data_IF_290595038229
#
_entry.id   IF_290595038229
#
_cell.length_a   1.000
_cell.length_b   1.000
_cell.length_c   1.000
_cell.angle_alpha   90.00
_cell.angle_beta   90.00
_cell.angle_gamma   90.00
#
_symmetry.space_group_name_H-M   'P 1'
#
loop_
_entity.id
_entity.type
_entity.pdbx_description
1 polymer ?
#
# COMPACT_ATOMS: atom_id res chain seq x y z
N UNK A 1 46.12 -8.73 -12.85
CA UNK A 1 45.35 -7.78 -12.90
C UNK A 1 44.13 -8.47 -13.05
N UNK A 2 43.53 -8.70 -11.81
CA UNK A 2 41.84 -9.38 -11.27
C UNK A 2 41.19 -7.99 -11.94
N UNK A 3 40.59 -7.92 -13.44
CA UNK A 3 39.29 -6.93 -13.73
C UNK A 3 38.54 -7.25 -12.72
N UNK A 4 37.70 -5.96 -11.65
CA UNK A 4 36.67 -6.51 -10.97
C UNK A 4 35.77 -6.60 -12.08
N UNK A 5 34.86 -6.98 -12.19
CA UNK A 5 33.54 -7.23 -12.66
C UNK A 5 32.66 -5.98 -12.20
N UNK A 6 32.26 -5.11 -12.78
CA UNK A 6 31.24 -4.21 -12.55
C UNK A 6 29.94 -4.56 -12.48
N UNK A 7 29.98 -4.60 -11.04
CA UNK A 7 28.10 -5.17 -11.10
C UNK A 7 27.35 -4.37 -11.31
N UNK A 8 26.61 -4.40 -12.32
CA UNK A 8 25.38 -3.60 -12.60
C UNK A 8 25.14 -3.37 -11.26
N UNK A 9 24.49 -2.07 -11.61
CA UNK A 9 23.94 -1.65 -10.53
C UNK A 9 22.43 -2.06 -10.26
N UNK A 10 22.05 -2.86 -9.00
CA UNK A 10 20.53 -3.47 -9.19
C UNK A 10 19.80 -1.98 -9.61
N UNK A 11 18.96 -2.26 -10.44
CA UNK A 11 17.96 -0.91 -10.84
C UNK A 11 16.76 -0.89 -10.05
N UNK A 12 16.23 -1.74 -8.87
CA UNK A 12 15.10 -1.64 -7.90
C UNK A 12 15.62 -2.07 -6.72
N UNK A 13 15.83 -1.19 -5.80
CA UNK A 13 16.08 -1.01 -4.42
C UNK A 13 14.46 -0.75 -3.96
N UNK A 14 14.70 -1.37 -2.25
CA UNK A 14 13.80 -1.37 -1.47
C UNK A 14 13.94 0.11 -1.11
N UNK A 15 12.42 0.63 -1.17
CA UNK A 15 12.29 2.23 -0.72
C UNK A 15 12.21 2.06 1.02
N UNK A 16 12.10 1.00 1.81
CA UNK A 16 12.22 0.96 2.92
C UNK A 16 13.24 1.44 3.85
N UNK A 17 14.38 1.31 3.61
CA UNK A 17 15.82 2.41 3.92
C UNK A 17 15.59 3.79 3.17
N UNK A 18 14.51 4.09 2.71
CA UNK A 18 14.50 5.19 1.96
C UNK A 18 14.98 6.25 3.66
N UNK A 19 16.29 7.27 2.83
CA UNK A 19 16.42 7.99 4.11
C UNK A 19 15.20 9.45 3.47
N UNK A 20 15.14 10.11 4.52
CA UNK A 20 14.07 11.23 4.16
C UNK A 20 15.01 12.16 3.40
N UNK A 21 13.72 12.51 2.53
CA UNK A 21 14.12 13.72 1.96
C UNK A 21 13.66 15.27 2.94
N UNK A 22 14.91 16.09 2.93
CA UNK A 22 14.40 17.25 3.77
C UNK A 22 14.48 18.63 2.61
N UNK A 23 13.19 19.27 2.78
CA UNK A 23 13.03 20.27 2.20
C UNK A 23 12.22 21.31 3.08
N UNK A 24 12.95 22.41 2.62
CA UNK A 24 12.96 23.56 3.81
C UNK A 24 12.38 24.72 2.55
N UNK A 25 11.07 25.38 3.58
CA UNK A 25 10.27 26.14 2.86
C UNK A 25 10.76 27.91 3.33
N UNK A 26 10.78 28.63 2.76
CA UNK A 26 11.20 29.78 2.99
C UNK A 26 9.50 30.95 2.82
N UNK A 27 9.55 32.07 3.70
CA UNK A 27 8.35 32.93 3.84
C UNK A 27 8.74 34.56 3.55
N UNK A 28 10.04 34.50 3.34
CA UNK A 28 10.59 35.63 2.63
C UNK A 28 9.93 36.92 1.76
N UNK A 29 9.40 36.01 0.38
CA UNK A 29 8.65 36.64 -0.01
C UNK A 29 7.33 37.09 0.24
N UNK A 30 6.95 36.53 1.01
CA UNK A 30 5.57 37.26 1.66
C UNK A 30 5.09 36.60 3.24
N UNK A 31 5.77 37.34 4.21
CA UNK A 31 5.60 36.66 5.56
C UNK A 31 4.28 36.42 5.31
N UNK A 32 3.25 37.24 5.04
CA UNK A 32 1.59 36.92 5.51
C UNK A 32 1.02 35.57 4.83
N UNK A 33 1.93 35.14 3.46
CA UNK A 33 1.10 33.90 2.95
C UNK A 33 0.74 32.39 3.84
N UNK A 34 -0.26 32.15 3.59
CA UNK A 34 -0.72 30.69 3.71
C UNK A 34 0.11 30.17 3.01
N UNK A 35 0.50 28.94 4.23
CA UNK A 35 1.02 27.34 3.17
C UNK A 35 0.49 26.87 1.94
N UNK A 36 -0.81 26.98 2.30
CA UNK A 36 -1.67 26.21 1.18
C UNK A 36 -2.30 25.00 1.66
N UNK A 37 -1.74 24.65 3.07
CA UNK A 37 -2.27 22.87 3.19
C UNK A 37 -2.95 22.71 4.42
N UNK A 38 -3.44 21.88 5.11
CA UNK A 38 -4.23 21.32 6.25
C UNK A 38 -3.17 20.36 6.55
N UNK A 39 -2.91 20.43 8.28
CA UNK A 39 -1.96 20.19 8.74
C UNK A 39 -2.55 18.56 9.81
N UNK A 40 -2.49 17.59 9.67
CA UNK A 40 -3.01 15.75 10.27
C UNK A 40 -2.14 16.38 11.74
N UNK A 41 -2.55 16.34 12.86
CA UNK A 41 -1.77 16.15 14.14
C UNK A 41 -1.62 14.93 14.59
N UNK A 42 -0.68 14.42 15.07
CA UNK A 42 -0.31 13.18 15.63
C UNK A 42 0.22 12.97 17.08
N UNK A 43 -0.15 14.30 17.37
CA UNK A 43 0.00 14.35 19.11
C UNK A 43 -1.54 13.84 20.04
N UNK A 44 -2.30 12.82 19.33
CA UNK A 44 -3.30 12.54 19.72
C UNK A 44 -2.95 10.81 20.83
N UNK A 45 -1.85 10.57 20.94
CA UNK A 45 -1.31 9.12 21.33
C UNK A 45 -1.96 8.20 20.78
N UNK A 46 -2.20 8.29 19.15
CA UNK A 46 -2.60 7.14 18.68
C UNK A 46 -2.00 6.24 18.37
N UNK A 47 -2.10 4.49 18.46
CA UNK A 47 -1.50 3.80 18.32
C UNK A 47 -0.99 3.89 16.54
N UNK A 48 -1.40 4.51 15.65
CA UNK A 48 -1.30 4.44 14.57
C UNK A 48 -0.12 5.63 14.50
N UNK A 49 0.67 6.37 15.34
CA UNK A 49 1.36 7.42 15.17
C UNK A 49 2.68 6.98 15.97
N UNK A 50 3.08 5.85 16.62
CA UNK A 50 3.77 5.45 17.45
C UNK A 50 5.53 5.60 16.94
N UNK A 51 5.38 5.32 14.95
CA UNK A 51 6.35 5.42 14.52
C UNK A 51 6.71 7.03 13.78
N UNK A 52 6.00 7.96 13.83
CA UNK A 52 5.54 9.12 13.25
C UNK A 52 6.93 10.16 14.18
N UNK A 53 7.49 11.09 13.61
CA UNK A 53 8.84 11.54 13.67
C UNK A 53 8.40 12.73 14.04
N UNK A 54 6.91 13.28 14.00
CA UNK A 54 6.85 14.59 13.66
C UNK A 54 5.13 14.81 14.62
N UNK A 55 5.15 15.84 15.22
CA UNK A 55 3.75 16.50 15.90
C UNK A 55 2.79 16.82 14.72
N UNK A 56 3.09 17.05 13.63
CA UNK A 56 2.37 17.16 12.65
C UNK A 56 2.83 16.87 10.79
N UNK A 57 1.85 16.13 10.52
CA UNK A 57 2.23 15.96 8.57
C UNK A 57 0.96 16.82 8.11
N UNK A 58 1.69 16.96 6.42
CA UNK A 58 0.48 17.63 5.25
C UNK A 58 -0.47 16.26 4.81
N UNK A 59 -1.85 16.94 5.35
CA UNK A 59 -3.04 16.08 5.60
C UNK A 59 -3.25 15.96 3.91
N UNK A 60 -3.22 17.39 3.49
CA UNK A 60 -4.06 17.97 2.25
C UNK A 60 -3.58 18.73 1.64
N UNK A 61 -3.51 19.06 0.22
CA UNK A 61 -2.99 20.36 -0.27
C UNK A 61 -4.18 20.97 -0.71
N UNK A 62 -4.57 22.41 -0.21
CA UNK A 62 -5.42 23.46 -0.54
C UNK A 62 -5.51 23.56 -2.64
N UNK A 63 -7.01 23.31 -3.17
CA UNK A 63 -6.65 23.51 -4.61
C UNK A 63 -6.09 24.82 -4.88
N UNK A 64 -5.91 25.44 -6.11
CA UNK A 64 -4.90 26.09 -7.09
C UNK A 64 -3.97 26.11 -6.57
N UNK A 65 -3.07 27.67 -6.68
CA UNK A 65 -1.31 27.61 -6.78
C UNK A 65 -0.66 28.40 -5.63
N UNK A 66 -0.38 27.26 -4.83
CA UNK A 66 -0.24 27.70 -3.65
C UNK A 66 1.47 27.64 -3.46
N UNK A 67 2.19 27.89 -2.28
CA UNK A 67 3.32 28.23 -1.85
C UNK A 67 3.62 27.01 -1.08
N UNK A 68 2.83 25.73 -0.72
CA UNK A 68 3.10 23.76 -0.80
C UNK A 68 3.21 23.53 -2.05
N UNK A 69 2.48 23.97 -3.06
CA UNK A 69 2.44 23.23 -4.32
C UNK A 69 3.61 23.85 -5.04
N UNK A 70 3.50 25.29 -4.60
CA UNK A 70 5.42 25.63 -5.44
C UNK A 70 6.62 25.39 -5.17
N UNK A 71 6.48 25.27 -4.04
CA UNK A 71 7.48 24.25 -3.13
C UNK A 71 7.54 22.64 -3.09
N UNK A 72 7.26 22.23 -3.95
CA UNK A 72 6.92 21.36 -4.10
C UNK A 72 6.61 19.93 -2.89
N UNK A 73 6.16 20.34 -1.66
CA UNK A 73 5.17 19.88 -0.71
C UNK A 73 4.46 19.04 -1.26
N UNK A 74 4.51 17.82 -0.59
CA UNK A 74 3.36 16.21 -0.65
C UNK A 74 2.58 16.06 0.58
N UNK A 75 1.52 15.47 0.27
CA UNK A 75 0.86 14.86 0.91
C UNK A 75 1.75 13.77 1.89
N UNK A 76 1.74 13.86 3.49
CA UNK A 76 2.54 13.06 3.97
C UNK A 76 3.91 13.77 4.81
N UNK A 77 4.49 15.06 3.81
CA UNK A 77 5.52 15.45 4.72
C UNK A 77 5.46 15.52 5.89
N UNK A 78 6.57 15.34 6.96
CA UNK A 78 6.22 15.27 8.51
C UNK A 78 6.80 16.87 8.58
N UNK A 79 6.13 17.91 9.54
CA UNK A 79 6.71 18.91 10.04
C UNK A 79 7.71 18.91 10.52
N UNK A 80 9.54 19.01 10.86
CA UNK A 80 10.37 18.50 11.94
C UNK A 80 10.81 19.51 12.49
N UNK A 81 11.29 21.09 11.80
CA UNK A 81 11.64 22.28 12.58
C UNK A 81 10.67 23.49 11.80
N UNK A 82 10.67 24.41 12.52
CA UNK A 82 10.29 26.01 12.34
C UNK A 82 10.92 26.69 12.83
N UNK A 83 11.92 27.15 11.56
CA UNK A 83 12.80 28.73 12.31
C UNK A 83 14.18 28.16 12.60
N UNK A 84 14.78 26.41 12.22
CA UNK A 84 15.79 25.79 12.99
C UNK A 84 15.34 24.91 14.50
N UNK A 85 14.34 25.62 15.18
CA UNK A 85 13.30 25.04 16.30
C UNK A 85 12.87 23.35 15.71
N UNK A 86 13.49 22.62 16.40
CA UNK A 86 13.21 21.18 15.99
C UNK A 86 11.35 20.70 16.63
N UNK A 87 11.09 20.44 16.62
CA UNK A 87 9.64 19.64 16.30
C UNK A 87 9.25 18.40 16.15
N UNK A 88 10.35 17.17 16.43
CA UNK A 88 10.56 16.20 16.77
C UNK A 88 9.58 15.08 17.48
N UNK A 89 9.28 13.71 17.47
CA UNK A 89 8.90 13.08 18.80
C UNK A 89 9.93 12.21 19.15
N UNK A 90 10.36 11.82 18.06
CA UNK A 90 11.38 10.82 18.00
C UNK A 90 12.76 11.09 17.00
N UNK A 91 14.18 10.83 18.00
CA UNK A 91 15.31 10.47 17.41
C UNK A 91 15.00 9.82 16.07
N UNK A 92 15.88 11.11 14.97
CA UNK A 92 15.88 10.19 13.90
C UNK A 92 17.31 8.88 13.72
N UNK A 93 16.36 7.96 12.99
CA UNK A 93 17.86 6.95 12.76
C UNK A 93 18.76 6.99 11.92
N UNK A 94 18.78 7.73 11.51
CA UNK A 94 19.31 8.31 10.51
C UNK A 94 20.77 9.25 10.75
N UNK A 95 22.13 9.72 10.26
CA UNK A 95 22.85 10.76 10.34
C UNK A 95 22.18 12.21 9.29
N UNK A 96 21.90 13.69 9.66
CA UNK A 96 21.53 14.66 8.96
C UNK A 96 22.72 14.35 7.48
N UNK A 97 23.79 14.50 7.32
CA UNK A 97 24.69 14.80 6.51
C UNK A 97 24.24 13.42 5.17
N UNK A 98 23.32 12.53 5.92
CA UNK A 98 22.76 11.52 4.31
C UNK A 98 21.88 12.08 4.09
N UNK A 99 20.65 13.20 4.57
CA UNK A 99 19.52 13.91 4.13
C UNK A 99 19.59 14.17 2.55
N UNK A 100 19.26 14.09 1.77
CA UNK A 100 19.38 14.12 0.12
C UNK A 100 17.86 15.86 0.34
N UNK A 101 18.71 17.04 0.66
CA UNK A 101 18.46 18.01 0.47
C UNK A 101 17.37 18.45 -0.91
N UNK A 102 15.91 18.55 -0.92
CA UNK A 102 15.44 18.56 -2.02
C UNK A 102 15.17 20.65 -1.76
N UNK A 103 16.31 21.03 -1.56
CA UNK A 103 15.59 22.81 -1.65
C UNK A 103 15.34 23.13 -2.90
N UNK A 104 14.21 23.52 -3.08
CA UNK A 104 14.09 23.59 -4.56
C UNK A 104 14.86 23.59 -5.10
N UNK A 105 14.26 22.81 -6.87
CA UNK A 105 15.03 23.19 -7.96
C UNK A 105 14.40 24.33 -8.79
N UNK A 106 13.45 25.06 -7.96
CA UNK A 106 13.45 26.66 -8.48
C UNK A 106 14.46 27.55 -8.19
N UNK A 107 14.90 27.67 -9.42
CA UNK A 107 15.98 28.64 -9.09
C UNK A 107 15.21 30.25 -8.99
N UNK A 108 15.39 30.51 -7.90
CA UNK A 108 14.85 32.02 -8.14
C UNK A 108 14.92 32.79 -6.40
N UNK A 109 15.24 31.81 -5.20
CA UNK A 109 14.89 32.24 -4.16
C UNK A 109 16.49 32.28 -3.26
N UNK A 110 17.40 32.80 -3.75
CA UNK A 110 19.04 33.29 -3.20
C UNK A 110 18.70 32.75 -1.44
N UNK A 111 18.75 31.79 -0.88
CA UNK A 111 18.96 31.53 0.37
C UNK A 111 20.77 31.90 0.67
N UNK A 112 21.28 32.93 0.46
CA UNK A 112 22.73 33.75 1.41
C UNK A 112 21.88 33.79 2.75
N UNK A 113 22.08 32.76 3.41
CA UNK A 113 22.27 33.35 4.51
C UNK A 113 24.06 33.65 5.29
N UNK A 114 24.17 34.88 5.18
CA UNK A 114 25.44 35.09 5.63
C UNK A 114 25.89 34.96 7.42
N UNK A 115 25.60 33.87 7.50
CA UNK A 115 26.41 33.62 8.93
C UNK A 115 28.02 33.40 8.62
N UNK A 116 28.87 34.35 8.73
CA UNK A 116 29.93 34.54 9.35
C UNK A 116 30.43 35.04 10.82
N UNK A 117 30.96 34.03 11.63
CA UNK A 117 32.40 34.45 12.03
C UNK A 117 32.60 33.13 12.63
N UNK A 118 33.09 32.37 12.57
CA UNK A 118 34.50 31.42 13.65
C UNK A 118 34.55 31.14 15.20
N UNK A 119 34.74 30.03 14.70
CA UNK A 119 36.11 29.32 15.56
C UNK A 119 36.21 27.98 15.29
N UNK A 120 37.64 27.79 15.05
CA UNK A 120 38.75 26.35 15.06
C UNK A 120 38.59 25.73 16.22
N UNK A 121 38.08 24.73 16.62
CA UNK A 121 38.72 23.58 17.27
C UNK A 121 38.47 22.30 17.32
N UNK A 122 39.48 21.20 17.46
CA UNK A 122 38.93 20.24 16.62
C UNK A 122 38.41 18.95 17.88
N UNK A 123 37.11 18.38 17.16
CA UNK A 123 36.60 16.99 18.42
C UNK A 123 35.50 17.21 17.46
N UNK A 124 35.31 16.85 16.36
CA UNK A 124 33.99 17.23 15.15
C UNK A 124 32.69 16.21 15.35
N UNK A 125 33.28 14.87 16.53
CA UNK A 125 32.47 13.81 15.95
C UNK A 125 30.87 14.10 16.82
N UNK A 126 30.81 14.83 17.67
CA UNK A 126 29.84 15.37 19.14
C UNK A 126 29.03 16.44 18.35
N UNK A 127 28.95 17.52 17.69
CA UNK A 127 28.67 18.72 17.60
C UNK A 127 27.57 18.39 16.17
N UNK A 128 27.69 17.43 15.67
CA UNK A 128 26.01 16.96 14.60
C UNK A 128 25.01 15.81 15.25
N UNK A 129 25.50 15.21 16.44
CA UNK A 129 24.85 14.54 17.24
C UNK A 129 23.57 15.97 17.79
N UNK A 130 24.88 16.95 18.42
CA UNK A 130 23.72 17.89 19.22
C UNK A 130 22.54 18.59 18.13
N UNK A 131 23.01 18.50 17.11
CA UNK A 131 22.10 19.38 16.08
C UNK A 131 20.63 18.25 16.06
N UNK A 132 20.89 17.11 16.03
CA UNK A 132 19.59 16.34 16.34
C UNK A 132 18.69 16.15 17.61
N UNK A 133 19.45 16.35 18.73
CA UNK A 133 18.97 16.45 19.67
C UNK A 133 18.26 17.69 20.13
N UNK A 134 18.23 18.93 19.60
CA UNK A 134 18.18 20.21 19.40
C UNK A 134 16.80 20.28 18.73
N UNK A 135 16.32 18.83 17.73
CA UNK A 135 14.93 18.87 17.05
C UNK A 135 14.48 18.01 17.86
N UNK A 136 14.69 17.41 18.82
CA UNK A 136 13.56 16.31 19.30
C UNK A 136 13.05 17.33 20.38
N UNK A 137 11.51 17.97 20.82
CA UNK A 137 11.44 18.63 21.86
C UNK A 137 11.35 17.71 23.12
N UNK A 138 11.43 17.94 23.86
CA UNK A 138 11.92 17.44 24.95
C UNK A 138 10.74 16.66 25.75
N UNK A 139 10.25 15.16 26.04
CA UNK A 139 9.00 14.66 26.43
C UNK A 139 8.32 15.25 26.92
N UNK A 140 7.18 16.46 26.58
CA UNK A 140 6.76 17.07 27.39
C UNK A 140 5.13 16.49 27.56
N UNK A 141 5.52 15.76 28.44
CA UNK A 141 4.24 14.60 28.70
C UNK A 141 2.80 15.00 28.87
N UNK A 142 2.68 16.64 28.03
CA UNK A 142 1.30 16.84 28.00
C UNK A 142 0.99 17.22 26.64
N UNK A 143 -0.08 16.35 25.53
CA UNK A 143 0.05 16.54 24.41
C UNK A 143 -0.14 18.18 23.65
N UNK A 144 0.70 18.86 24.04
CA UNK A 144 0.77 20.81 23.90
C UNK A 144 2.04 20.86 22.47
N UNK A 145 2.80 19.57 22.15
CA UNK A 145 3.97 20.23 21.22
C UNK A 145 3.43 20.80 20.10
N UNK A 146 2.17 19.69 19.86
CA UNK A 146 1.68 19.94 18.43
C UNK A 146 0.94 21.99 18.62
N UNK A 147 0.31 21.99 19.72
CA UNK A 147 0.20 23.43 19.92
C UNK A 147 0.94 24.44 20.52
N UNK A 148 2.18 23.97 20.64
CA UNK A 148 3.16 24.71 20.64
C UNK A 148 4.21 25.04 19.16
N UNK A 149 4.15 23.82 18.27
CA UNK A 149 4.36 24.30 16.67
C UNK A 149 3.66 25.28 16.41
N UNK A 150 2.55 25.19 16.46
CA UNK A 150 1.12 25.81 15.94
C UNK A 150 1.70 27.07 16.58
N UNK A 151 1.83 27.66 17.56
CA UNK A 151 2.00 28.98 18.46
C UNK A 151 3.16 29.47 18.11
N UNK A 152 4.04 28.73 17.43
CA UNK A 152 5.36 29.39 17.11
C UNK A 152 5.43 29.34 15.85
N UNK A 153 4.72 29.05 14.99
CA UNK A 153 4.23 29.14 13.55
C UNK A 153 3.23 30.58 13.54
N UNK A 154 2.56 30.47 14.39
CA UNK A 154 1.52 31.64 14.30
C UNK A 154 2.33 33.11 15.05
N UNK A 155 3.25 33.29 16.08
CA UNK A 155 4.17 34.05 16.38
C UNK A 155 5.01 34.44 15.61
N UNK A 156 5.70 33.75 14.56
CA UNK A 156 6.79 34.15 13.38
C UNK A 156 5.80 34.84 12.74
N UNK A 157 4.78 34.61 12.27
CA UNK A 157 3.79 34.80 11.30
C UNK A 157 3.34 36.31 11.64
N UNK A 158 3.13 36.33 12.90
CA UNK A 158 2.46 37.58 13.50
C UNK A 158 3.05 38.29 14.05
N UNK A 159 4.91 38.22 13.71
CA UNK A 159 5.84 39.10 13.78
C UNK A 159 5.83 40.13 12.26
N UNK A 160 5.43 39.42 11.25
CA UNK A 160 5.79 39.87 10.11
C UNK A 160 7.02 40.35 9.67
N UNK A 161 8.35 40.06 10.63
CA UNK A 161 9.35 40.12 9.83
C UNK A 161 10.47 40.09 8.86
N UNK A 162 10.35 40.71 7.98
CA UNK A 162 10.90 40.07 6.55
C UNK A 162 12.05 39.94 6.90
N UNK A 163 12.86 40.08 7.99
CA UNK A 163 14.13 39.95 8.48
C UNK A 163 14.20 37.93 8.70
N UNK A 164 13.58 38.25 9.54
CA UNK A 164 13.19 36.75 10.11
C UNK A 164 11.88 36.18 9.17
N UNK A 165 12.00 35.71 8.62
CA UNK A 165 10.47 35.01 7.67
C UNK A 165 10.33 33.46 8.43
N UNK A 166 9.10 32.98 8.11
CA UNK A 166 9.00 31.67 8.57
C UNK A 166 9.85 30.96 7.43
N UNK A 167 10.14 29.86 8.29
CA UNK A 167 10.93 28.79 7.54
C UNK A 167 10.63 27.67 8.20
N UNK A 168 10.41 26.68 7.34
CA UNK A 168 9.39 25.46 7.85
C UNK A 168 10.58 24.25 6.93
N UNK A 169 11.06 23.14 8.20
CA UNK A 169 11.79 21.98 7.39
C UNK A 169 11.03 20.89 7.90
N UNK A 170 10.56 19.96 6.54
CA UNK A 170 9.69 19.29 6.32
C UNK A 170 10.71 18.00 5.87
N UNK A 171 10.05 16.71 6.34
CA UNK A 171 10.78 15.49 5.62
C UNK A 171 9.68 14.87 5.10
N UNK A 172 10.41 14.20 3.85
CA UNK A 172 9.27 13.41 3.07
C UNK A 172 9.94 11.89 3.19
N UNK A 173 8.66 11.25 3.38
CA UNK A 173 9.29 9.35 3.70
C UNK A 173 8.25 8.57 2.55
N UNK A 174 9.34 7.69 2.19
CA UNK A 174 9.01 6.89 0.66
C UNK A 174 7.72 6.04 1.68
N UNK A 175 7.11 5.52 0.56
CA UNK A 175 5.46 4.43 1.29
C UNK A 175 5.87 3.36 1.93
N UNK A 176 7.05 2.96 2.04
CA UNK A 176 7.41 1.29 2.85
C UNK A 176 8.28 1.86 3.63
N UNK A 177 8.75 3.29 3.72
CA UNK A 177 9.45 3.49 5.32
C UNK A 177 8.38 3.13 6.51
N UNK A 178 9.55 2.52 8.00
CA UNK A 178 8.84 2.22 8.86
C UNK A 178 7.56 3.28 9.13
N UNK A 179 8.07 4.80 9.13
CA UNK A 179 6.97 5.79 9.45
C UNK A 179 5.66 5.39 8.40
N UNK A 180 5.32 5.34 7.58
CA UNK A 180 4.32 5.05 6.57
C UNK A 180 3.82 3.42 6.63
N UNK A 181 4.78 2.79 6.55
CA UNK A 181 4.67 1.12 6.83
C UNK A 181 3.64 0.97 7.64
N UNK A 182 3.88 1.21 8.91
CA UNK A 182 3.36 0.44 10.11
C UNK A 182 2.07 0.69 10.23
N UNK A 183 1.41 1.71 10.28
CA UNK A 183 -0.16 1.62 10.14
C UNK A 183 -0.59 0.54 9.17
N UNK A 184 -0.15 0.40 8.06
CA UNK A 184 -0.62 -0.85 7.31
C UNK A 184 -0.77 -2.55 8.14
N UNK A 185 0.31 -2.30 8.75
CA UNK A 185 0.71 -3.84 9.39
C UNK A 185 -0.56 -3.61 10.92
N UNK A 186 -0.79 -2.45 11.22
CA UNK A 186 -1.84 -2.18 12.58
C UNK A 186 -3.16 -2.50 11.83
N UNK A 187 -3.21 -1.61 11.18
CA UNK A 187 -4.75 -2.24 10.41
C UNK A 187 -5.04 -3.84 10.49
N UNK A 188 -3.94 -4.38 9.28
CA UNK A 188 -3.78 -6.09 9.21
C UNK A 188 -4.58 -6.24 10.25
N UNK A 189 -3.36 -5.93 11.57
CA UNK A 189 -3.86 -6.77 12.55
C UNK A 189 -4.81 -6.85 13.67
N UNK A 190 -6.24 -5.43 12.89
CA UNK A 190 -7.14 -5.06 13.57
C UNK A 190 -6.60 -3.95 14.91
N UNK A 191 -5.71 -3.73 14.81
CA UNK A 191 -5.23 -2.81 16.15
C UNK A 191 -3.97 -3.39 17.04
N UNK A 192 -4.30 -5.11 16.71
CA UNK A 192 -2.86 -5.39 17.67
C UNK A 192 -1.23 -5.77 17.49
N UNK A 193 -0.81 -4.49 18.31
CA UNK A 193 0.41 -3.93 18.34
C UNK A 193 1.51 -5.01 18.28
N UNK A 194 1.25 -5.96 18.90
CA UNK A 194 2.66 -7.02 18.74
C UNK A 194 2.55 -7.80 17.63
N UNK A 195 1.16 -8.40 17.19
CA UNK A 195 0.84 -8.85 15.65
C UNK A 195 1.57 -8.23 14.89
N UNK A 196 1.19 -6.96 14.61
CA UNK A 196 1.63 -6.21 14.06
C UNK A 196 3.35 -5.76 13.67
N UNK A 197 3.70 -5.45 14.89
CA UNK A 197 5.06 -5.61 15.27
C UNK A 197 6.24 -6.77 14.88
N UNK A 198 5.60 -8.17 15.19
CA UNK A 198 5.90 -9.44 14.07
C UNK A 198 5.88 -9.20 12.77
N UNK A 199 4.65 -8.79 12.35
CA UNK A 199 4.69 -9.05 11.22
C UNK A 199 5.16 -7.76 10.45
N UNK A 200 5.32 -6.53 11.07
CA UNK A 200 6.75 -5.52 10.40
C UNK A 200 8.13 -6.35 10.25
N UNK A 201 8.11 -6.85 11.52
CA UNK A 201 10.26 -7.45 11.46
C UNK A 201 9.78 -8.65 10.45
N UNK A 202 9.08 -9.36 10.17
CA UNK A 202 9.07 -10.46 9.14
C UNK A 202 8.56 -9.81 8.11
N UNK A 203 8.69 -8.93 7.41
CA UNK A 203 8.49 -7.96 6.18
C UNK A 203 9.85 -7.54 6.30
N UNK A 204 10.48 -6.95 7.39
CA UNK A 204 12.02 -6.44 7.17
C UNK A 204 12.86 -7.55 6.80
N UNK A 205 12.90 -8.45 7.12
CA UNK A 205 13.33 -9.67 7.22
C UNK A 205 13.24 -10.16 5.60
N UNK A 206 11.69 -10.11 4.73
CA UNK A 206 11.63 -10.73 3.55
C UNK A 206 12.32 -9.69 2.91
N UNK A 207 12.17 -8.19 3.08
CA UNK A 207 12.63 -7.09 2.03
C UNK A 207 14.24 -7.34 2.20
N UNK A 208 14.57 -7.55 3.24
CA UNK A 208 16.39 -7.92 2.86
C UNK A 208 17.15 -9.15 2.18
N UNK A 209 16.07 -10.29 2.36
CA UNK A 209 16.27 -11.17 1.03
C UNK A 209 15.59 -11.23 -0.38
N UNK A 210 14.64 -10.39 -0.65
CA UNK A 210 14.15 -10.71 -1.94
C UNK A 210 14.96 -9.14 -2.57
N UNK A 211 15.17 -7.74 -2.03
CA UNK A 211 15.67 -6.87 -2.71
C UNK A 211 17.15 -6.55 -2.54
N UNK A 212 17.83 -6.38 -3.20
CA UNK A 212 17.13 -5.91 -4.65
C UNK A 212 16.64 -6.85 -5.53
N UNK A 213 15.74 -6.20 -6.56
CA UNK A 213 15.19 -7.60 -7.36
C UNK A 213 16.57 -6.84 -8.77
N UNK A 214 16.99 -8.07 -9.41
CA UNK A 214 17.77 -7.91 -10.52
C UNK A 214 16.56 -7.96 -11.72
N UNK A 215 16.78 -6.78 -12.22
CA UNK A 215 15.89 -6.82 -13.18
C UNK A 215 16.32 -7.15 -14.58
N UNK A 216 18.07 -7.69 -14.81
CA UNK A 216 18.66 -8.30 -15.14
C UNK A 216 18.46 -9.90 -15.95
N UNK A 217 17.99 -10.55 -14.59
CA UNK A 217 17.41 -11.98 -14.26
C UNK A 217 16.31 -12.13 -16.06
N UNK A 218 16.33 -13.01 -16.33
CA UNK A 218 16.20 -13.27 -18.21
C UNK A 218 14.71 -14.20 -17.85
N UNK A 219 14.00 -14.45 -16.23
CA UNK A 219 12.96 -15.01 -16.05
C UNK A 219 12.16 -13.65 -16.11
N UNK A 220 12.54 -12.19 -15.42
CA UNK A 220 11.64 -11.54 -15.03
C UNK A 220 11.55 -10.51 -16.18
N UNK A 221 12.86 -10.15 -17.43
CA UNK A 221 12.55 -9.85 -18.54
C UNK A 221 11.99 -10.24 -19.42
N UNK A 222 11.77 -11.69 -19.24
CA UNK A 222 10.72 -12.38 -20.12
C UNK A 222 8.85 -12.30 -20.18
N UNK A 223 9.56 -12.01 -18.50
CA UNK A 223 7.46 -11.36 -17.94
C UNK A 223 7.44 -9.96 -18.60
N UNK A 224 8.11 -8.77 -18.44
CA UNK A 224 8.26 -7.81 -18.38
C UNK A 224 7.74 -7.28 -20.05
N UNK A 225 9.23 -8.29 -20.50
CA UNK A 225 8.66 -7.96 -22.31
C UNK A 225 7.98 -8.76 -23.06
N UNK A 226 7.26 -9.52 -22.71
CA UNK A 226 5.96 -10.31 -23.16
C UNK A 226 4.71 -9.80 -22.82
N UNK A 227 5.30 -8.39 -21.64
CA UNK A 227 3.65 -7.78 -21.22
C UNK A 227 2.51 -8.75 -20.17
N UNK A 228 3.03 -9.58 -20.13
CA UNK A 228 2.38 -10.71 -19.08
C UNK A 228 1.93 -9.86 -17.49
N UNK A 229 2.65 -9.03 -16.93
CA UNK A 229 2.20 -8.75 -15.85
C UNK A 229 2.67 -7.16 -15.97
N UNK A 230 2.12 -5.45 -16.02
CA UNK A 230 2.36 -4.95 -16.25
C UNK A 230 1.85 -3.80 -16.30
N UNK A 231 1.95 -2.27 -15.96
CA UNK A 231 1.67 -1.54 -14.96
C UNK A 231 0.42 -0.80 -16.38
N UNK A 232 -0.50 -0.14 -15.61
CA UNK A 232 -1.65 -0.02 -16.42
C UNK A 232 -1.81 1.32 -15.54
N UNK A 233 -1.64 2.51 -16.02
CA UNK A 233 -1.99 4.12 -15.47
C UNK A 233 -3.47 4.72 -16.31
N UNK A 234 -4.68 4.76 -16.22
CA UNK A 234 -5.97 5.52 -16.83
C UNK A 234 -5.90 6.52 -16.04
N UNK A 235 -5.61 7.77 -16.63
CA UNK A 235 -5.65 8.74 -16.39
C UNK A 235 -7.18 9.58 -15.55
N UNK A 236 -7.77 9.00 -14.93
CA UNK A 236 -9.03 9.91 -14.72
C UNK A 236 -9.98 9.96 -13.38
N UNK A 237 -9.39 8.75 -12.59
CA UNK A 237 -10.56 8.26 -11.17
C UNK A 237 -9.74 8.54 -10.14
N UNK A 238 -10.49 9.38 -8.65
CA UNK A 238 -9.52 8.89 -7.87
C UNK A 238 -9.77 7.29 -7.30
N UNK A 239 -9.24 6.53 -7.69
CA UNK A 239 -9.62 5.08 -7.82
C UNK A 239 -8.26 4.82 -7.78
N UNK A 240 -7.39 3.65 -6.92
CA UNK A 240 -5.65 3.78 -7.12
C UNK A 240 -5.40 2.87 -8.76
N UNK A 241 -3.82 3.12 -8.88
CA UNK A 241 -3.36 2.72 -9.96
C UNK A 241 -3.68 1.42 -10.18
N UNK A 242 -3.66 -0.01 -11.34
CA UNK A 242 -4.13 -1.24 -11.64
C UNK A 242 -2.45 -1.77 -12.14
N UNK A 243 -2.73 -2.66 -11.32
CA UNK A 243 -1.27 -3.79 -11.84
C UNK A 243 -2.26 -5.10 -13.21
N UNK A 244 -1.70 -4.91 -14.42
CA UNK A 244 -2.63 -5.29 -15.34
C UNK A 244 -1.90 -6.71 -15.38
N UNK A 245 -2.63 -7.91 -15.08
CA UNK A 245 -1.98 -9.31 -15.70
C UNK A 245 -2.91 -10.14 -16.76
N UNK A 246 -1.94 -9.87 -17.99
CA UNK A 246 -2.03 -11.23 -18.99
C UNK A 246 -2.29 -12.69 -18.91
N UNK A 247 -3.27 -12.89 -18.60
CA UNK A 247 -3.08 -14.56 -18.16
C UNK A 247 -2.83 -15.62 -19.16
N UNK A 248 -3.06 -15.43 -20.31
CA UNK A 248 -3.06 -16.24 -21.25
C UNK A 248 -1.51 -16.54 -21.64
N UNK A 249 -1.01 -14.74 -21.73
CA UNK A 249 0.36 -14.66 -21.98
C UNK A 249 1.44 -15.15 -20.99
N UNK A 250 1.29 -15.28 -20.00
CA UNK A 250 1.27 -16.30 -18.87
C UNK A 250 1.80 -17.21 -18.83
N UNK A 251 0.02 -17.75 -19.14
CA UNK A 251 0.59 -19.36 -19.67
C UNK A 251 1.74 -19.51 -20.81
N UNK A 252 2.08 -19.16 -21.48
CA UNK A 252 3.02 -19.31 -22.88
C UNK A 252 4.03 -19.13 -22.39
N UNK A 253 4.14 -18.73 -21.52
CA UNK A 253 5.77 -18.41 -20.63
C UNK A 253 6.54 -19.84 -20.60
N UNK A 254 7.58 -20.22 -20.71
CA UNK A 254 8.62 -21.44 -20.78
C UNK A 254 9.01 -21.68 -19.35
N UNK A 255 8.89 -20.03 -18.54
CA UNK A 255 9.22 -20.38 -16.67
C UNK A 255 8.44 -19.13 -16.19
N UNK A 256 7.57 -19.88 -15.10
CA UNK A 256 7.36 -19.44 -14.00
C UNK A 256 8.04 -18.23 -12.98
N UNK A 257 9.36 -18.52 -13.09
CA UNK A 257 9.76 -18.07 -11.36
C UNK A 257 10.11 -16.35 -11.45
N UNK A 258 10.28 -15.76 -12.46
CA UNK A 258 10.13 -14.25 -13.04
C UNK A 258 8.39 -13.56 -12.67
N UNK A 259 8.20 -14.51 -12.65
CA UNK A 259 6.39 -13.84 -12.05
C UNK A 259 6.25 -12.97 -11.07
N UNK A 260 6.41 -13.49 -9.88
CA UNK A 260 6.68 -12.79 -8.82
C UNK A 260 7.29 -11.98 -8.45
N UNK A 261 8.64 -11.64 -9.19
CA UNK A 261 9.05 -10.61 -8.88
C UNK A 261 8.78 -9.44 -9.56
N UNK A 262 8.45 -9.69 -10.85
CA UNK A 262 7.48 -8.57 -11.73
C UNK A 262 6.45 -8.05 -11.30
N UNK A 263 5.75 -8.90 -10.55
CA UNK A 263 4.54 -8.53 -9.64
C UNK A 263 5.04 -7.12 -8.71
N UNK A 264 5.90 -7.83 -7.87
CA UNK A 264 6.51 -7.23 -6.98
C UNK A 264 7.04 -5.85 -7.43
N UNK A 265 7.98 -6.15 -8.50
CA UNK A 265 8.29 -4.75 -9.32
C UNK A 265 7.56 -3.99 -9.45
N UNK A 266 6.24 -4.20 -10.51
CA UNK A 266 5.03 -3.13 -10.82
C UNK A 266 4.13 -3.03 -9.61
N UNK A 267 4.03 -3.69 -8.75
CA UNK A 267 3.66 -3.23 -7.24
C UNK A 267 4.19 -1.96 -6.76
N UNK A 268 5.76 -2.02 -6.27
CA UNK A 268 6.39 -1.36 -5.95
C UNK A 268 6.21 -0.02 -6.23
N UNK A 269 6.55 -0.32 -7.78
CA UNK A 269 6.71 1.18 -8.76
C UNK A 269 5.34 2.01 -8.73
N UNK A 270 4.15 1.03 -8.55
CA UNK A 270 2.78 1.76 -8.57
C UNK A 270 2.53 2.57 -7.20
N UNK A 271 3.19 1.71 -5.59
CA UNK A 271 2.90 2.31 -4.41
C UNK A 271 3.71 3.30 -4.19
N UNK A 272 5.05 3.61 -4.66
CA UNK A 272 6.09 4.54 -4.80
C UNK A 272 5.63 5.92 -5.54
N UNK A 273 4.46 5.80 -6.48
CA UNK A 273 3.96 7.27 -6.97
C UNK A 273 2.13 7.17 -6.62
N UNK A 274 2.10 6.47 -5.42
CA UNK A 274 1.04 6.99 -4.96
C UNK A 274 0.87 8.52 -3.75
N UNK A 275 -0.16 8.53 -4.27
CA UNK A 275 -0.56 10.26 -3.86
C UNK A 275 -0.69 10.31 -2.52
N UNK A 276 -0.69 9.68 -1.13
CA UNK A 276 -0.57 9.63 -0.04
C UNK A 276 0.14 8.10 0.32
N UNK A 277 1.73 8.23 0.43
CA UNK A 277 2.00 7.40 1.19
C UNK A 277 1.82 6.69 2.33
N UNK A 278 1.16 7.32 3.04
CA UNK A 278 0.43 6.38 4.08
C UNK A 278 -0.67 5.70 3.54
N UNK A 279 -1.42 5.43 3.01
CA UNK A 279 -2.31 4.71 2.38
C UNK A 279 -1.77 4.47 1.22
N UNK A 280 -0.71 3.73 0.19
CA UNK A 280 -0.68 3.44 -0.97
C UNK A 280 -1.44 2.02 -1.09
N UNK A 281 -2.33 2.46 -2.09
CA UNK A 281 -3.30 1.68 -2.87
C UNK A 281 -3.13 1.45 -4.31
N UNK A 282 -3.20 -0.55 -4.37
CA UNK A 282 -3.43 -0.82 -6.12
C UNK A 282 -4.83 -1.56 -6.07
N UNK A 283 -4.90 -1.57 -7.58
CA UNK A 283 -5.91 -2.84 -8.07
C UNK A 283 -5.31 -3.42 -8.50
N UNK A 284 -5.63 -4.68 -8.79
CA UNK A 284 -5.09 -5.64 -9.63
C UNK A 284 -6.33 -5.94 -10.82
N UNK A 285 -6.10 -6.29 -12.27
CA UNK A 285 -6.94 -6.82 -13.09
C UNK A 285 -5.74 -7.82 -13.77
N UNK A 286 -6.87 -8.98 -13.18
CA UNK A 286 -6.75 -10.45 -13.99
C UNK A 286 -7.55 -10.51 -15.18
N UNK A 287 -6.74 -10.50 -16.57
CA UNK A 287 -7.20 -10.54 -18.07
C UNK A 287 -7.37 -12.04 -18.26
N UNK A 288 -8.30 -13.18 -18.11
CA UNK A 288 -8.74 -13.82 -18.30
C UNK A 288 -9.11 -14.77 -20.45
N UNK A 289 -9.12 -13.35 -20.57
CA UNK A 289 -9.23 -13.12 -22.40
C UNK A 289 -8.18 -14.46 -23.13
N UNK A 290 -8.89 -14.76 -23.98
CA UNK A 290 -8.03 -15.82 -24.47
C UNK A 290 -7.06 -17.10 -23.62
N UNK A 291 -7.68 -17.14 -22.21
CA UNK A 291 -7.12 -18.61 -21.64
C UNK A 291 -7.70 -19.29 -21.72
N UNK A 292 -6.95 -20.26 -22.52
CA UNK A 292 -7.31 -21.94 -22.52
C UNK A 292 -7.79 -22.86 -21.95
N UNK A 293 -9.06 -23.37 -22.17
CA UNK A 293 -9.53 -24.36 -21.07
C UNK A 293 -8.50 -25.04 -20.60
N UNK A 294 -7.73 -25.96 -22.19
CA UNK A 294 -7.22 -27.17 -21.79
C UNK A 294 -5.69 -26.76 -21.08
N UNK A 295 -5.60 -25.75 -21.37
CA UNK A 295 -4.30 -25.79 -20.58
C UNK A 295 -4.53 -25.69 -19.06
N UNK A 296 -5.82 -25.20 -18.36
CA UNK A 296 -5.69 -25.56 -16.75
C UNK A 296 -5.06 -24.49 -16.61
N UNK A 297 -6.05 -23.99 -15.59
CA UNK A 297 -5.76 -22.47 -14.65
C UNK A 297 -4.48 -22.67 -13.47
N UNK A 298 -3.43 -22.04 -13.92
CA UNK A 298 -2.41 -22.26 -13.02
C UNK A 298 -2.64 -21.60 -11.56
N UNK A 299 -3.32 -22.14 -10.96
CA UNK A 299 -3.32 -21.85 -9.18
C UNK A 299 -2.04 -21.70 -8.50
N UNK A 300 -1.13 -22.18 -8.87
CA UNK A 300 0.36 -22.50 -8.11
C UNK A 300 0.66 -20.98 -8.44
N UNK A 301 0.84 -20.08 -9.81
CA UNK A 301 1.51 -19.08 -9.72
C UNK A 301 0.63 -18.13 -8.95
N UNK A 302 -0.62 -17.90 -8.83
CA UNK A 302 -1.59 -17.05 -8.27
C UNK A 302 -1.28 -17.50 -6.52
N UNK A 303 -0.78 -18.43 -5.85
CA UNK A 303 -0.32 -19.07 -5.07
C UNK A 303 0.58 -18.07 -4.39
N UNK A 304 1.54 -18.45 -5.46
CA UNK A 304 3.09 -17.85 -4.97
C UNK A 304 2.64 -16.27 -5.00
N UNK A 305 2.18 -15.53 -5.81
CA UNK A 305 2.03 -14.18 -6.03
C UNK A 305 1.94 -13.54 -4.72
N UNK A 306 0.26 -14.38 -4.22
CA UNK A 306 -0.04 -14.03 -3.03
C UNK A 306 0.54 -14.26 -1.42
N UNK A 307 1.06 -15.84 -1.41
CA UNK A 307 2.04 -16.56 -0.61
C UNK A 307 2.89 -14.88 -0.49
N UNK A 308 3.75 -14.03 -1.10
CA UNK A 308 4.28 -13.41 -1.36
C UNK A 308 3.38 -11.90 -0.68
N UNK A 309 2.92 -11.43 -1.40
CA UNK A 309 1.58 -10.31 -0.51
C UNK A 309 0.96 -10.10 0.54
N UNK A 310 0.76 -11.41 0.20
CA UNK A 310 -0.75 -10.98 1.94
C UNK A 310 0.39 -11.16 3.26
N UNK A 311 1.44 -11.21 3.15
CA UNK A 311 2.17 -11.16 4.46
C UNK A 311 2.91 -9.74 4.34
N UNK A 312 3.50 -9.57 3.53
CA UNK A 312 4.44 -8.16 2.98
C UNK A 312 4.00 -7.19 2.75
N UNK A 313 2.44 -6.89 1.99
CA UNK A 313 1.79 -5.68 1.63
C UNK A 313 0.74 -6.06 1.86
N UNK A 314 0.15 -5.82 3.01
CA UNK A 314 -0.94 -6.32 3.69
C UNK A 314 -1.47 -4.14 3.57
N UNK A 315 -3.15 -4.68 3.61
CA UNK A 315 -3.88 -3.25 3.25
C UNK A 315 -3.61 -2.10 1.91
N UNK A 316 -2.50 -3.21 1.27
CA UNK A 316 -2.22 -2.04 -0.06
C UNK A 316 -3.21 -2.82 -1.49
N UNK A 317 -3.94 -3.58 -1.19
CA UNK A 317 -4.84 -4.08 -2.47
C UNK A 317 -6.21 -3.40 -1.99
N UNK A 318 -6.61 -2.47 -3.34
CA UNK A 318 -7.93 -1.62 -3.10
C UNK A 318 -9.32 -3.29 -3.48
N UNK A 319 -8.89 -3.69 -4.59
CA UNK A 319 -9.73 -4.80 -5.61
C UNK A 319 -9.22 -4.89 -6.37
N UNK A 320 -9.31 -6.54 -6.97
CA UNK A 320 -8.86 -7.67 -7.36
C UNK A 320 -10.04 -7.75 -8.87
N UNK A 321 -9.79 -7.99 -9.86
CA UNK A 321 -10.88 -7.99 -10.74
C UNK A 321 -10.42 -9.57 -11.96
N UNK A 322 -11.25 -10.29 -11.75
CA UNK A 322 -10.60 -11.54 -12.71
C UNK A 322 -11.89 -11.46 -13.72
N UNK A 323 -11.47 -11.13 -14.87
CA UNK A 323 -12.27 -10.97 -16.41
C UNK A 323 -12.13 -11.50 -17.55
N UNK A 324 -12.41 -12.02 -18.49
CA UNK A 324 -13.66 -12.50 -18.39
C UNK A 324 -14.02 -13.74 -17.98
N UNK A 325 -14.95 -13.79 -17.03
CA UNK A 325 -14.66 -15.18 -16.38
C UNK A 325 -16.00 -16.29 -16.86
N UNK A 326 -16.27 -17.21 -17.21
CA UNK A 326 -17.13 -17.72 -18.03
C UNK A 326 -18.00 -17.68 -16.70
N UNK A 327 -19.29 -17.45 -17.35
CA UNK A 327 -21.19 -17.16 -16.68
C UNK A 327 -21.18 -18.36 -15.24
N UNK A 328 -20.50 -19.68 -15.94
CA UNK A 328 -20.65 -20.66 -15.44
C UNK A 328 -20.10 -20.76 -13.95
N UNK A 329 -18.62 -20.18 -13.54
CA UNK A 329 -18.00 -19.94 -12.93
C UNK A 329 -18.33 -19.05 -12.20
N UNK A 330 -19.02 -17.87 -12.52
CA UNK A 330 -19.62 -16.63 -11.62
C UNK A 330 -21.12 -17.42 -11.36
N UNK A 331 -21.76 -18.11 -11.56
CA UNK A 331 -23.04 -18.76 -10.87
C UNK A 331 -22.65 -19.39 -9.91
N UNK A 332 -21.57 -20.27 -9.75
CA UNK A 332 -20.86 -21.28 -8.72
C UNK A 332 -20.54 -20.47 -7.95
N UNK A 333 -19.48 -19.51 -8.05
CA UNK A 333 -19.26 -18.68 -6.89
C UNK A 333 -20.46 -18.29 -5.94
N UNK A 334 -21.54 -17.46 -6.86
CA UNK A 334 -22.70 -16.96 -5.50
C UNK A 334 -22.99 -18.00 -5.16
N UNK A 335 -23.23 -19.59 -5.62
CA UNK A 335 -24.31 -20.23 -4.66
C UNK A 335 -23.11 -20.54 -3.56
N UNK A 336 -21.73 -21.07 -4.05
CA UNK A 336 -20.54 -21.02 -3.09
C UNK A 336 -20.70 -20.00 -1.72
N UNK A 337 -20.53 -18.89 -2.42
CA UNK A 337 -20.69 -17.88 -1.20
C UNK A 337 -21.95 -17.54 -0.63
N UNK A 338 -23.05 -17.69 -0.92
CA UNK A 338 -24.39 -17.96 0.01
C UNK A 338 -23.94 -19.11 0.75
N UNK A 339 -23.43 -20.20 0.43
CA UNK A 339 -23.77 -21.78 1.67
C UNK A 339 -22.53 -21.02 2.31
N UNK A 340 -21.47 -20.66 2.28
CA UNK A 340 -20.12 -20.35 3.03
C UNK A 340 -20.89 -19.45 4.20
N UNK A 341 -21.72 -18.28 3.60
CA UNK A 341 -22.15 -17.48 4.41
C UNK A 341 -23.74 -18.14 5.65
N UNK A 342 -24.34 -18.88 5.52
CA UNK A 342 -25.17 -19.74 5.69
C UNK A 342 -24.47 -20.62 6.68
N UNK A 343 -23.70 -21.41 6.35
CA UNK A 343 -23.07 -21.91 7.43
C UNK A 343 -22.29 -21.20 8.49
N UNK A 344 -21.34 -20.40 7.77
CA UNK A 344 -20.89 -19.20 9.16
C UNK A 344 -21.61 -18.82 10.53
N UNK A 345 -22.77 -18.06 9.30
CA UNK A 345 -24.05 -17.60 10.41
C UNK A 345 -24.58 -18.37 11.24
N UNK A 346 -24.92 -20.15 11.51
CA UNK A 346 -25.12 -21.22 11.77
C UNK A 346 -24.65 -21.38 12.87
N UNK A 347 -23.15 -21.76 12.76
CA UNK A 347 -22.00 -22.14 13.36
C UNK A 347 -21.97 -21.42 14.45
N UNK A 348 -22.48 -20.22 14.35
CA UNK A 348 -22.33 -18.96 15.24
C UNK A 348 -23.48 -18.81 15.75
N UNK A 349 -25.00 -18.86 15.72
CA UNK A 349 -26.07 -19.35 16.29
C UNK A 349 -25.69 -20.46 17.04
N UNK A 350 -25.05 -21.74 16.65
CA UNK A 350 -24.86 -22.83 17.53
C UNK A 350 -23.89 -22.84 18.94
N UNK A 351 -23.09 -22.48 18.71
CA UNK A 351 -22.26 -21.22 19.64
C UNK A 351 -22.67 -20.44 20.78
N UNK A 352 -23.83 -19.96 20.57
CA UNK A 352 -24.41 -18.74 21.29
C UNK A 352 -25.38 -19.27 21.64
N UNK A 353 -26.40 -20.78 21.18
CA UNK A 353 -27.40 -21.93 21.87
C UNK A 353 -26.74 -22.51 22.89
N UNK A 354 -25.13 -22.89 23.04
CA UNK A 354 -24.12 -23.18 23.76
C UNK A 354 -24.09 -23.00 24.79
N UNK A 355 -23.99 -21.59 25.22
CA UNK A 355 -23.56 -20.82 26.10
C UNK A 355 -25.06 -20.61 26.85
N UNK A 356 -26.04 -20.76 26.40
CA UNK A 356 -27.72 -20.56 27.48
C UNK A 356 -28.31 -22.22 27.49
N UNK A 357 -27.53 -23.43 27.16
CA UNK A 357 -27.73 -24.22 27.81
C UNK A 357 -26.55 -24.63 29.00
N UNK A 358 -26.67 -24.26 29.81
CA UNK A 358 -25.81 -24.41 31.47
C UNK A 358 -27.10 -24.42 32.46
N UNK A 359 -28.57 -23.97 32.29
CA UNK A 359 -28.96 -24.39 33.15
C UNK A 359 -30.68 -25.38 32.48
N UNK A 360 -30.48 -26.34 33.10
CA UNK A 360 -32.06 -27.01 32.17
C UNK A 360 -32.10 -28.56 31.57
N UNK A 361 -31.56 -29.71 32.65
CA UNK A 361 -31.34 -30.94 32.30
C UNK A 361 -33.27 -31.60 31.49
N UNK A 362 -33.21 -31.68 30.46
CA UNK A 362 -34.73 -32.16 30.48
C UNK A 362 -34.59 -32.20 28.87
N UNK A 363 -33.83 -32.71 27.76
CA UNK A 363 -34.50 -32.79 26.13
C UNK A 363 -33.46 -33.47 25.42
N UNK A 364 -33.57 -35.10 25.60
CA UNK A 364 -32.48 -35.94 24.54
C UNK A 364 -32.84 -35.95 23.65
N UNK A 365 -33.86 -36.20 23.26
CA UNK A 365 -35.18 -37.20 22.07
C UNK A 365 -35.58 -35.81 20.56
N UNK A 366 -34.96 -34.94 20.36
CA UNK A 366 -35.99 -33.88 19.44
C UNK A 366 -34.45 -33.61 18.22
N UNK A 367 -32.89 -34.22 18.80
CA UNK A 367 -31.85 -33.76 18.00
C UNK A 367 -31.50 -35.13 17.13
N UNK A 368 -31.91 -35.81 16.70
CA UNK A 368 -31.59 -36.88 15.89
C UNK A 368 -32.70 -36.85 14.48
N UNK A 369 -33.13 -36.20 14.26
CA UNK A 369 -34.15 -35.87 13.00
C UNK A 369 -33.43 -34.74 12.45
N UNK A 370 -32.58 -33.86 12.81
CA UNK A 370 -32.65 -32.16 11.85
C UNK A 370 -30.91 -32.89 11.26
N UNK A 371 -30.37 -33.92 11.59
CA UNK A 371 -28.95 -34.03 11.37
C UNK A 371 -29.02 -35.03 10.23
N UNK A 372 -30.02 -35.84 9.86
CA UNK A 372 -30.23 -36.86 8.50
C UNK A 372 -31.20 -35.71 7.76
N UNK A 373 -31.57 -34.83 7.81
CA UNK A 373 -32.37 -33.73 6.75
C UNK A 373 -30.87 -33.00 6.38
N UNK A 374 -30.00 -32.69 6.83
CA UNK A 374 -28.54 -31.86 6.72
C UNK A 374 -27.86 -33.13 5.87
N UNK A 375 -27.48 -34.04 6.25
CA UNK A 375 -26.88 -35.19 5.46
C UNK A 375 -27.84 -35.58 4.31
N UNK A 376 -28.67 -35.30 4.04
CA UNK A 376 -29.54 -36.10 2.85
C UNK A 376 -29.36 -34.39 1.75
N UNK A 377 -29.13 -33.17 2.07
CA UNK A 377 -29.15 -32.15 1.50
C UNK A 377 -27.54 -32.04 1.03
N UNK A 378 -26.90 -32.21 1.80
CA UNK A 378 -25.31 -32.16 1.33
C UNK A 378 -24.74 -33.43 0.67
N UNK A 379 -25.81 -34.67 0.35
CA UNK A 379 -25.79 -35.77 -0.53
C UNK A 379 -26.15 -35.05 -2.07
N UNK A 380 -27.27 -34.53 -2.10
CA UNK A 380 -28.03 -33.96 -3.15
C UNK A 380 -27.04 -32.93 -3.85
N UNK A 381 -26.58 -32.12 -3.03
CA UNK A 381 -25.78 -30.90 -3.56
C UNK A 381 -24.47 -31.72 -4.03
N UNK A 382 -24.11 -32.69 -3.21
CA UNK A 382 -22.78 -33.12 -3.97
C UNK A 382 -23.24 -34.15 -4.87
N UNK A 383 -24.03 -34.89 -5.85
CA UNK A 383 -24.61 -35.42 -6.35
C UNK A 383 -25.04 -34.62 -8.07
N UNK A 384 -25.38 -33.40 -7.67
CA UNK A 384 -25.49 -32.38 -8.38
C UNK A 384 -24.27 -31.44 -9.13
N UNK A 385 -23.19 -31.98 -8.08
CA UNK A 385 -22.27 -31.29 -8.23
C UNK A 385 -21.07 -32.14 -9.36
N UNK A 386 -21.41 -33.53 -9.23
CA UNK A 386 -20.99 -34.53 -10.22
C UNK A 386 -21.47 -34.41 -11.91
N UNK A 387 -22.44 -33.86 -11.86
CA UNK A 387 -22.79 -33.98 -13.19
C UNK A 387 -22.98 -32.89 -14.10
N UNK A 388 -21.81 -32.12 -13.90
CA UNK A 388 -21.56 -30.83 -14.26
C UNK A 388 -20.26 -31.17 -14.96
N UNK A 389 -19.91 -31.50 -16.38
CA UNK A 389 -19.06 -31.78 -17.19
C UNK A 389 -17.76 -31.64 -16.79
N UNK A 390 -16.82 -32.58 -16.87
CA UNK A 390 -15.37 -32.49 -16.17
C UNK A 390 -14.54 -31.39 -16.73
N UNK A 391 -14.55 -30.88 -17.56
CA UNK A 391 -14.11 -29.50 -17.95
C UNK A 391 -14.81 -28.19 -17.53
N UNK A 392 -15.31 -28.59 -16.76
CA UNK A 392 -16.41 -27.32 -16.24
C UNK A 392 -16.09 -27.05 -14.46
N UNK A 393 -15.86 -28.35 -14.20
CA UNK A 393 -15.57 -28.57 -12.59
C UNK A 393 -14.21 -27.70 -12.43
N UNK A 394 -12.86 -28.14 -13.32
CA UNK A 394 -11.87 -27.49 -13.01
C UNK A 394 -11.93 -25.96 -12.68
N UNK A 395 -12.72 -25.07 -13.47
CA UNK A 395 -12.57 -23.50 -13.41
C UNK A 395 -12.77 -23.20 -12.06
N UNK A 396 -14.09 -23.62 -11.76
CA UNK A 396 -15.09 -23.58 -10.38
C UNK A 396 -14.33 -23.97 -9.16
N UNK A 397 -13.43 -25.41 -9.16
CA UNK A 397 -12.59 -26.11 -8.36
C UNK A 397 -11.70 -24.74 -7.95
N UNK A 398 -10.84 -24.53 -9.29
CA UNK A 398 -9.72 -23.58 -9.10
C UNK A 398 -9.85 -22.36 -8.42
N UNK A 399 -11.10 -21.65 -8.73
CA UNK A 399 -11.51 -20.33 -8.57
C UNK A 399 -11.67 -20.92 -6.73
N UNK A 400 -12.31 -21.77 -6.10
CA UNK A 400 -12.53 -22.10 -4.88
C UNK A 400 -11.21 -21.89 -4.16
N UNK A 401 -10.14 -23.19 -5.07
CA UNK A 401 -9.14 -22.90 -4.52
C UNK A 401 -8.15 -22.21 -4.10
N UNK A 402 -8.73 -21.39 -4.98
CA UNK A 402 -8.05 -20.10 -4.96
C UNK A 402 -8.87 -18.83 -3.71
N UNK A 403 -9.55 -18.66 -3.54
CA UNK A 403 -9.99 -17.46 -2.19
C UNK A 403 -9.70 -18.28 -0.77
N UNK A 404 -9.49 -20.08 -1.09
CA UNK A 404 -9.27 -20.83 0.27
C UNK A 404 -7.57 -20.15 0.98
N UNK A 405 -6.62 -19.84 0.13
CA UNK A 405 -5.36 -19.65 0.46
C UNK A 405 -5.48 -18.38 1.07
N UNK A 406 -6.32 -17.17 0.70
CA UNK A 406 -6.38 -15.83 0.72
C UNK A 406 -7.04 -15.82 1.63
N UNK A 407 -6.74 -14.67 2.71
CA UNK A 407 -7.33 -14.36 4.09
C UNK A 407 -9.19 -13.65 3.69
N UNK A 408 -9.82 -13.50 4.83
CA UNK A 408 -11.19 -13.17 4.52
C UNK A 408 -10.56 -11.60 4.01
N UNK A 409 -10.14 -11.03 4.78
CA UNK A 409 -10.11 -9.46 4.02
C UNK A 409 -8.79 -8.97 2.99
N UNK A 410 -8.59 -9.55 2.35
CA UNK A 410 -8.05 -10.06 0.79
C UNK A 410 -9.47 -10.80 0.13
N UNK A 411 -9.95 -11.53 0.23
CA UNK A 411 -10.98 -12.20 0.00
C UNK A 411 -12.61 -11.34 -0.62
N UNK A 412 -12.45 -10.25 0.77
CA UNK A 412 -13.63 -9.40 0.14
C UNK A 412 -13.43 -8.44 -0.83
N UNK A 413 -11.91 -8.31 -1.84
CA UNK A 413 -11.70 -7.50 -2.41
C UNK A 413 -11.70 -8.27 -3.26
N UNK A 414 -11.43 -9.26 -4.14
CA UNK A 414 -12.00 -10.54 -5.20
C UNK A 414 -13.01 -9.84 -5.90
N UNK A 415 -13.42 -9.74 -7.16
CA UNK A 415 -14.42 -9.29 -7.74
C UNK A 415 -14.30 -11.03 -9.08
N UNK A 416 -14.97 -11.53 -9.31
CA UNK A 416 -15.05 -12.48 -10.22
C UNK A 416 -15.82 -12.24 -11.35
N UNK A 417 -16.30 -11.56 -12.48
CA UNK A 417 -17.66 -11.57 -13.29
C UNK A 417 -17.16 -11.71 -14.75
N UNK A 418 -17.87 -11.57 -15.50
CA UNK A 418 -18.53 -11.92 -17.40
C UNK A 418 -18.73 -10.20 -17.65
N UNK A 419 -18.89 -9.63 -16.74
CA UNK A 419 -19.97 -7.97 -16.96
C UNK A 419 -18.81 -7.47 -17.09
N UNK A 420 -18.60 -6.44 -18.20
CA UNK A 420 -17.65 -5.64 -18.64
C UNK A 420 -17.50 -4.30 -17.71
N UNK A 421 -19.12 -3.75 -17.23
CA UNK A 421 -20.00 -2.95 -16.90
C UNK A 421 -19.41 -2.53 -15.53
N UNK A 422 -19.38 -3.86 -14.57
CA UNK A 422 -18.52 -3.79 -13.30
C UNK A 422 -17.13 -4.12 -13.18
N UNK A 423 -16.20 -4.53 -14.31
CA UNK A 423 -15.03 -4.15 -14.16
C UNK A 423 -14.82 -2.62 -14.77
N UNK A 424 -15.29 -1.90 -15.07
CA UNK A 424 -15.02 -0.44 -15.36
C UNK A 424 -15.40 0.09 -14.02
N UNK A 425 -16.88 0.08 -13.65
CA UNK A 425 -17.17 0.64 -12.20
C UNK A 425 -16.14 0.46 -11.26
N UNK A 426 -15.93 -0.87 -11.38
CA UNK A 426 -15.00 -1.51 -9.45
C UNK A 426 -13.40 -0.65 -9.86
N UNK A 427 -12.97 -0.93 -11.28
CA UNK A 427 -11.93 -0.06 -11.43
C UNK A 427 -11.80 1.27 -11.59
N UNK A 428 -12.72 2.27 -12.11
CA UNK A 428 -12.69 3.40 -12.45
C UNK A 428 -12.65 3.65 -13.52
N UNK A 429 -12.64 2.74 -14.54
CA UNK A 429 -12.22 3.08 -15.96
C UNK A 429 -13.60 3.50 -16.29
N UNK A 430 -13.94 4.21 -18.00
CA UNK A 430 -14.55 4.66 -18.60
C UNK A 430 -14.88 4.13 -19.69
N UNK A 431 -16.12 3.36 -19.45
CA UNK A 431 -16.50 1.98 -20.36
C UNK A 431 -16.61 2.43 -22.05
N UNK A 432 -17.46 3.92 -22.29
CA UNK A 432 -17.22 3.83 -23.69
C UNK A 432 -15.78 4.51 -23.70
N UNK A 433 -14.81 4.78 -22.90
CA UNK A 433 -13.39 4.57 -23.76
C UNK A 433 -13.03 3.19 -24.17
N UNK A 434 -13.49 2.17 -23.16
CA UNK A 434 -12.93 0.78 -23.14
C UNK A 434 -13.78 0.38 -24.56
N UNK A 435 -15.05 0.54 -25.01
CA UNK A 435 -15.44 0.47 -25.94
C UNK A 435 -15.19 0.96 -27.60
N UNK A 436 -14.93 2.00 -27.56
CA UNK A 436 -14.13 3.07 -28.42
C UNK A 436 -12.96 2.47 -29.06
N UNK A 437 -12.26 1.44 -28.09
CA UNK A 437 -10.89 1.25 -28.32
C UNK A 437 -10.98 -0.08 -28.62
N UNK A 438 -12.23 -0.74 -28.87
CA UNK A 438 -12.16 -2.16 -29.72
C UNK A 438 -11.69 -3.17 -28.42
N UNK A 439 -12.39 -3.19 -27.15
CA UNK A 439 -12.64 -3.75 -25.50
C UNK A 439 -11.43 -3.76 -25.08
N UNK A 440 -11.24 -4.44 -24.16
CA UNK A 440 -10.43 -4.54 -22.84
C UNK A 440 -8.75 -4.91 -23.17
N UNK A 441 -8.38 -5.52 -24.51
CA UNK A 441 -7.34 -5.59 -24.78
C UNK A 441 -6.73 -4.63 -25.31
N UNK A 442 -7.29 -4.02 -26.13
CA UNK A 442 -7.09 -3.06 -27.04
C UNK A 442 -6.74 -1.46 -26.04
N UNK A 443 -7.80 -1.43 -25.02
CA UNK A 443 -7.75 -0.48 -23.66
C UNK A 443 -6.49 -0.43 -23.03
N UNK A 444 -6.11 -1.84 -22.69
CA UNK A 444 -5.18 -2.22 -21.88
C UNK A 444 -3.39 -1.69 -22.49
N UNK A 445 -3.62 -2.11 -23.98
CA UNK A 445 -2.32 -1.67 -24.87
C UNK A 445 -2.01 -0.59 -25.05
N UNK A 446 -3.47 0.37 -24.85
CA UNK A 446 -3.66 1.89 -24.52
C UNK A 446 -2.77 2.65 -23.82
N UNK A 447 -3.09 2.33 -22.49
CA UNK A 447 -2.41 3.03 -21.22
C UNK A 447 -1.43 2.28 -20.72
N UNK A 448 -1.01 1.18 -21.21
CA UNK A 448 0.73 0.80 -21.19
C UNK A 448 1.39 1.03 -20.99
N UNK A 449 2.31 1.60 -19.48
CA UNK A 449 3.36 2.09 -19.11
C UNK A 449 4.85 1.19 -19.77
#
# INVERSE_FOLDING_TARGET
>A
MMTTAKTNPSLFVSTSNDKPKLLTISFASDPSASLGAQLLSHDKGLVEDMFNPAYASILRLVDGETIAKKSGVAIGDAIVAVNGEGFRRLAPEYDESQLEHITAAVNGISLHNNNNNNNENSGNDDEDAKKQKNRVVSENKNNDSYNLLLTKIKSIKKAADPKQPLLLSLERYGWDSKVNAWRRFLIARNGDVAAATKMMTAHTTWKHKTFPIDISDKNVQNVIQSKSVCEIDVPKNDLPPTVYVNFAKLQELDSHEGVVKAFIICTETLLARASDPRFPLTCQFIDLSNVRIASGFRVDILKQVYGAFEPNYPETLSKMVMYPVSKMVVSFFRTVHIYLHMVNTHTLSLSLGSHFIQHGKCASNIYTSHDNQFKMYASLSLSLLWCVDMEKCTQASTASMMLNFVNENTRKKFIITDNLEKVCQELGWDKKEVDECGGITQFMHRHEK
#
